data_IF_480104831485
#
_entry.id   IF_480104831485
#
_cell.length_a   1.000
_cell.length_b   1.000
_cell.length_c   1.000
_cell.angle_alpha   90.00
_cell.angle_beta   90.00
_cell.angle_gamma   90.00
#
_symmetry.space_group_name_H-M   'P 1'
#
loop_
_entity.id
_entity.type
_entity.pdbx_description
1 polymer ?
#
# COMPACT_ATOMS: atom_id res chain seq x y z
N UNK A 1 16.34 0.08 7.81
CA UNK A 1 16.47 0.74 9.18
C UNK A 1 17.92 0.34 9.76
N UNK A 2 17.99 -1.23 9.95
CA UNK A 2 19.24 -1.48 10.77
C UNK A 2 20.33 -0.97 9.73
N UNK A 3 20.72 -1.42 8.55
CA UNK A 3 22.03 -0.59 7.68
C UNK A 3 22.13 1.02 7.97
N UNK A 4 20.94 1.37 7.83
CA UNK A 4 20.70 2.92 7.91
C UNK A 4 21.68 3.47 9.57
N UNK A 5 21.32 2.68 10.38
CA UNK A 5 22.08 3.22 11.70
C UNK A 5 23.73 2.50 11.72
N UNK A 6 23.77 1.66 10.97
CA UNK A 6 25.35 1.25 10.87
C UNK A 6 26.34 2.16 9.87
N UNK A 7 25.33 2.77 8.98
CA UNK A 7 26.13 3.52 8.15
C UNK A 7 26.30 5.17 9.40
N UNK A 8 25.24 5.27 9.69
CA UNK A 8 25.14 6.59 10.16
C UNK A 8 25.36 7.04 11.97
N UNK A 9 25.55 5.92 12.69
CA UNK A 9 25.38 6.53 13.75
C UNK A 9 26.91 6.97 14.60
N UNK A 10 28.08 6.92 13.74
CA UNK A 10 29.12 7.93 14.25
C UNK A 10 28.93 9.40 14.19
N UNK A 11 28.23 9.77 13.26
CA UNK A 11 27.62 11.43 12.91
C UNK A 11 27.10 11.22 14.13
N UNK A 12 25.69 11.13 13.97
CA UNK A 12 24.58 11.30 15.30
C UNK A 12 23.98 9.98 15.49
N UNK A 13 24.38 9.09 16.53
CA UNK A 13 23.64 8.47 17.26
C UNK A 13 22.05 8.19 17.36
N UNK A 14 21.83 9.90 17.90
CA UNK A 14 20.12 9.76 18.01
C UNK A 14 19.65 9.83 16.85
N UNK A 15 19.43 11.05 15.87
CA UNK A 15 19.26 10.98 14.42
C UNK A 15 19.17 9.57 14.14
N UNK A 16 20.07 9.09 13.85
CA UNK A 16 20.32 7.81 13.00
C UNK A 16 18.98 6.60 13.93
N UNK A 17 19.29 7.06 15.01
CA UNK A 17 17.82 5.28 15.76
C UNK A 17 16.71 6.04 15.09
N UNK A 18 16.64 7.73 15.56
CA UNK A 18 14.83 7.79 15.16
C UNK A 18 14.47 7.55 13.66
N UNK A 19 15.70 8.16 12.87
CA UNK A 19 15.57 7.62 11.22
C UNK A 19 15.06 6.23 11.34
N UNK A 20 15.57 5.63 11.72
CA UNK A 20 15.61 4.02 11.51
C UNK A 20 14.23 3.62 12.43
N UNK A 21 13.98 4.23 13.46
CA UNK A 21 12.81 3.99 13.94
C UNK A 21 12.12 4.69 13.24
N UNK A 22 11.61 5.69 12.60
CA UNK A 22 10.88 6.10 11.25
C UNK A 22 10.52 5.13 10.26
N UNK A 23 11.75 4.88 9.86
CA UNK A 23 11.82 3.52 8.68
C UNK A 23 11.10 2.53 8.79
N UNK A 24 11.06 2.03 9.92
CA UNK A 24 10.48 0.87 10.79
C UNK A 24 8.66 0.95 10.46
N UNK A 25 8.30 2.55 11.34
CA UNK A 25 7.21 2.75 11.70
C UNK A 25 6.50 2.84 10.71
N UNK A 26 7.48 3.09 9.26
CA UNK A 26 6.48 3.36 7.74
C UNK A 26 6.88 2.09 6.92
N UNK A 27 7.16 1.14 7.62
CA UNK A 27 7.29 0.04 6.47
C UNK A 27 5.80 -0.84 6.59
N UNK A 28 5.01 -0.63 5.72
CA UNK A 28 3.49 -1.26 5.48
C UNK A 28 3.41 -2.88 5.11
N UNK A 29 4.59 -3.19 4.35
CA UNK A 29 4.85 -4.55 3.98
C UNK A 29 4.40 -5.40 5.23
N UNK A 30 4.21 -4.93 6.27
CA UNK A 30 3.78 -6.18 8.22
C UNK A 30 3.08 -5.58 8.99
N UNK A 31 1.87 -5.80 9.48
CA UNK A 31 1.50 -5.23 10.31
C UNK A 31 2.23 -5.59 11.87
N UNK A 32 2.48 -4.61 12.23
CA UNK A 32 3.19 -4.34 13.44
C UNK A 32 2.84 -5.30 14.79
N UNK A 33 3.17 -6.44 14.87
CA UNK A 33 3.30 -7.18 16.34
C UNK A 33 3.20 -6.59 17.60
N UNK A 34 1.82 -5.68 18.26
CA UNK A 34 1.93 -5.64 19.68
C UNK A 34 2.53 -7.38 20.00
N UNK A 35 3.06 -7.04 20.90
CA UNK A 35 4.16 -8.26 22.11
C UNK A 35 3.06 -8.96 23.27
N UNK A 36 1.52 -7.81 22.75
CA UNK A 36 0.87 -8.09 23.73
C UNK A 36 -0.71 -8.90 22.85
N UNK A 37 -1.07 -10.07 23.66
CA UNK A 37 -2.24 -10.72 22.84
C UNK A 37 -3.82 -9.74 23.16
N UNK A 38 -4.58 -9.18 22.63
CA UNK A 38 -5.31 -8.27 23.47
C UNK A 38 -7.18 -9.47 22.94
N UNK A 39 -6.66 -10.27 22.12
CA UNK A 39 -7.68 -11.39 22.14
C UNK A 39 -7.31 -12.57 21.40
N UNK A 40 -8.22 -13.96 22.05
CA UNK A 40 -7.74 -15.04 21.61
C UNK A 40 -7.45 -15.60 20.46
N UNK A 41 -7.93 -14.32 19.29
CA UNK A 41 -7.67 -14.28 17.55
C UNK A 41 -6.02 -13.69 17.78
N UNK A 42 -5.56 -14.28 17.21
CA UNK A 42 -3.81 -13.82 17.39
C UNK A 42 -4.22 -12.65 15.99
N UNK A 43 -5.33 -11.38 15.73
CA UNK A 43 -5.05 -10.58 15.16
C UNK A 43 -3.93 -9.41 14.79
N UNK A 44 -3.36 -9.46 15.88
CA UNK A 44 -2.28 -8.49 15.89
C UNK A 44 -1.19 -9.21 15.45
N UNK A 45 -0.87 -10.57 15.22
CA UNK A 45 0.62 -10.80 15.00
C UNK A 45 1.24 -11.06 13.80
N UNK A 46 2.21 -11.34 13.37
CA UNK A 46 3.28 -11.47 12.27
C UNK A 46 2.47 -12.75 11.64
N UNK A 47 1.22 -12.98 10.55
CA UNK A 47 1.34 -13.98 10.04
C UNK A 47 2.68 -14.34 9.10
N UNK A 48 3.00 -15.50 9.45
CA UNK A 48 4.28 -16.12 8.42
C UNK A 48 3.81 -16.25 7.02
N UNK A 49 2.24 -16.76 6.96
CA UNK A 49 1.94 -16.95 5.74
C UNK A 49 1.84 -15.80 4.57
N UNK A 50 1.58 -14.35 5.44
CA UNK A 50 1.57 -13.13 4.87
C UNK A 50 3.07 -12.89 4.11
N UNK A 51 2.92 -12.78 2.67
CA UNK A 51 3.90 -12.59 2.12
C UNK A 51 4.06 -10.85 2.56
N UNK A 52 5.67 -11.02 3.15
CA UNK A 52 5.87 -9.56 3.77
C UNK A 52 5.86 -8.73 2.51
N UNK A 53 5.84 -8.75 1.19
CA UNK A 53 5.77 -7.62 0.40
C UNK A 53 4.47 -7.12 -0.45
N UNK A 54 3.46 -7.31 0.26
CA UNK A 54 1.90 -7.69 -0.52
C UNK A 54 1.40 -5.89 0.16
N UNK A 55 2.05 -5.72 1.37
CA UNK A 55 1.14 -3.97 1.61
C UNK A 55 -0.13 -4.11 2.01
N UNK A 56 -0.79 -2.86 2.77
CA UNK A 56 -2.36 -2.74 3.45
C UNK A 56 -3.14 -3.16 2.06
N UNK A 57 -3.92 -4.51 2.92
CA UNK A 57 -4.76 -4.16 1.83
C UNK A 57 -5.80 -3.00 1.56
N UNK A 58 -6.22 -2.32 0.21
CA UNK A 58 -6.63 -1.27 -0.22
C UNK A 58 -8.43 -1.82 -0.93
N UNK A 59 -8.30 -3.11 -0.56
CA UNK A 59 -9.91 -3.80 -1.25
C UNK A 59 -9.61 -4.11 -2.37
N UNK A 60 -10.89 -4.77 -3.10
CA UNK A 60 -10.63 -5.41 -4.76
C UNK A 60 -11.13 -4.02 -5.63
N UNK A 61 -10.92 -4.42 -6.94
CA UNK A 61 -11.50 -3.84 -7.97
C UNK A 61 -13.03 -3.74 -7.89
N UNK A 62 -14.19 -2.75 -8.24
CA UNK A 62 -15.55 -2.64 -7.91
C UNK A 62 -15.88 -2.71 -9.41
N UNK A 63 -15.64 -1.18 -9.89
CA UNK A 63 -15.86 -0.52 -11.05
C UNK A 63 -14.57 0.20 -11.84
N UNK A 64 -14.33 0.04 -13.19
CA UNK A 64 -13.72 0.67 -13.98
C UNK A 64 -13.76 2.46 -14.62
N UNK A 65 -13.65 2.98 -14.95
CA UNK A 65 -13.78 3.64 -15.81
C UNK A 65 -12.93 4.27 -16.58
N UNK A 66 -12.49 4.45 -17.63
CA UNK A 66 -11.69 4.94 -18.72
C UNK A 66 -11.45 6.78 -19.50
N UNK A 67 -10.19 7.20 -18.79
CA UNK A 67 -10.38 8.46 -19.98
C UNK A 67 -11.01 8.65 -21.32
N UNK A 68 -11.61 9.13 -21.19
CA UNK A 68 -12.43 9.60 -22.73
C UNK A 68 -10.90 9.52 -24.22
N UNK A 69 -10.08 10.48 -24.08
CA UNK A 69 -9.07 10.80 -24.64
C UNK A 69 -7.96 9.66 -24.42
N UNK A 70 -7.72 9.35 -23.44
CA UNK A 70 -6.54 8.62 -23.32
C UNK A 70 -6.38 7.25 -22.68
N UNK A 71 -7.70 6.40 -22.60
CA UNK A 71 -7.64 5.48 -22.77
C UNK A 71 -7.30 4.83 -21.16
N UNK A 72 -6.77 5.73 -20.34
CA UNK A 72 -6.63 5.74 -18.84
C UNK A 72 -7.24 4.86 -18.28
N UNK A 73 -7.43 4.27 -17.39
CA UNK A 73 -8.05 3.22 -16.68
C UNK A 73 -8.21 4.28 -14.97
N UNK A 74 -9.29 4.04 -14.90
CA UNK A 74 -9.56 4.66 -13.49
C UNK A 74 -10.24 4.06 -12.43
N UNK A 75 -9.92 3.08 -11.46
CA UNK A 75 -10.21 1.69 -10.44
C UNK A 75 -11.48 2.69 -9.25
N UNK A 76 -12.39 1.79 -9.39
CA UNK A 76 -13.11 2.62 -7.63
C UNK A 76 -12.90 0.92 -6.92
N UNK A 77 -12.57 1.36 -5.64
CA UNK A 77 -12.14 -0.01 -4.47
C UNK A 77 -13.32 -0.05 -3.36
N UNK A 78 -13.27 -1.11 -3.19
CA UNK A 78 -14.56 -1.48 -1.94
C UNK A 78 -13.77 -2.95 -0.76
N UNK A 79 -13.96 -2.25 -0.10
CA UNK A 79 -13.25 -2.99 0.67
C UNK A 79 -11.76 -2.67 1.49
N UNK A 80 -11.22 -1.58 1.02
CA UNK A 80 -10.40 -1.49 2.16
C UNK A 80 -10.60 -0.37 3.27
N UNK A 81 -9.83 -0.10 4.34
CA UNK A 81 -10.07 0.76 4.80
C UNK A 81 -8.94 1.92 5.35
N UNK A 82 -8.38 2.22 3.60
CA UNK A 82 -8.01 3.83 3.73
C UNK A 82 -8.01 4.04 2.10
N UNK A 83 -8.16 5.53 2.50
CA UNK A 83 -8.36 6.10 0.97
C UNK A 83 -7.30 6.44 0.17
N UNK A 84 -6.62 6.18 -0.76
CA UNK A 84 -5.67 6.34 -1.73
C UNK A 84 -5.40 7.53 -2.14
N UNK A 85 -4.30 8.04 -1.93
CA UNK A 85 -4.30 9.88 -2.08
C UNK A 85 -3.32 9.90 -3.29
N UNK A 86 -3.38 10.94 -4.30
CA UNK A 86 -1.96 11.20 -5.05
C UNK A 86 -1.33 11.46 -4.40
N UNK A 87 -0.15 10.30 -5.09
CA UNK A 87 1.44 9.97 -4.85
C UNK A 87 1.57 8.58 -3.68
N UNK A 88 0.68 8.21 -3.60
CA UNK A 88 0.54 6.92 -2.59
C UNK A 88 1.09 6.03 -3.71
N UNK A 89 2.02 4.63 -3.22
CA UNK A 89 2.20 3.68 -4.43
C UNK A 89 1.48 2.68 -3.95
N UNK A 90 0.10 2.00 -5.27
CA UNK A 90 -0.22 1.16 -4.95
C UNK A 90 0.38 -0.37 -5.52
N UNK A 91 -0.07 -1.67 -5.23
CA UNK A 91 0.46 -2.57 -6.37
C UNK A 91 -1.42 -3.52 -6.80
N UNK A 92 -1.45 -3.96 -7.90
CA UNK A 92 -2.64 -4.29 -8.19
C UNK A 92 -2.24 -6.09 -8.54
N UNK A 93 -2.97 -6.49 -7.90
CA UNK A 93 -2.98 -8.14 -8.14
C UNK A 93 -3.86 -8.35 -8.84
N UNK A 94 -3.53 -9.56 -10.10
CA UNK A 94 -4.85 -10.19 -10.78
C UNK A 94 -5.31 -11.28 -10.30
N UNK A 95 -6.51 -11.09 -10.31
CA UNK A 95 -7.03 -12.20 -9.29
C UNK A 95 -6.58 -14.06 -9.78
N UNK A 96 -5.81 -13.81 -11.03
CA UNK A 96 -5.33 -15.21 -10.97
C UNK A 96 -3.95 -15.57 -10.64
N UNK A 97 -3.94 -14.35 -10.12
CA UNK A 97 -1.86 -14.16 -9.57
C UNK A 97 -0.98 -14.14 -10.24
N UNK A 98 -1.74 -14.65 -12.13
CA UNK A 98 -0.53 -14.61 -13.28
C UNK A 98 0.54 -12.70 -12.98
N UNK A 99 -0.39 -11.72 -12.57
CA UNK A 99 0.90 -11.14 -12.63
C UNK A 99 0.47 -9.67 -11.55
N UNK A 100 1.16 -8.58 -11.36
CA UNK A 100 1.76 -8.21 -9.99
C UNK A 100 1.99 -7.08 -10.65
N UNK A 101 1.76 -5.46 -10.46
CA UNK A 101 2.56 -4.67 -10.87
C UNK A 101 2.18 -3.20 -9.89
N UNK A 102 3.22 -1.91 -9.50
CA UNK A 102 3.15 -1.16 -9.06
C UNK A 102 2.74 -0.30 -9.95
N UNK A 103 2.09 0.30 -8.95
CA UNK A 103 1.75 1.94 -9.42
C UNK A 103 1.79 2.89 -8.80
N UNK A 104 2.55 4.40 -8.89
CA UNK A 104 2.29 5.35 -8.42
C UNK A 104 1.22 6.34 -8.72
N UNK A 105 -0.13 6.39 -7.83
CA UNK A 105 -1.22 6.89 -7.99
C UNK A 105 -0.79 8.57 -7.99
N UNK A 106 -1.20 9.02 -9.59
CA UNK A 106 -0.65 10.40 -10.52
C UNK A 106 -2.14 11.38 -10.14
N UNK A 107 -3.54 10.52 -10.26
CA UNK A 107 -4.71 11.48 -10.80
C UNK A 107 -6.04 10.70 -9.57
N UNK A 108 -6.77 11.22 -9.31
CA UNK A 108 -8.00 10.86 -8.30
C UNK A 108 -9.03 11.72 -9.11
N UNK A 109 -10.12 11.13 -9.48
CA UNK A 109 -11.03 11.84 -10.14
C UNK A 109 -12.22 11.13 -9.24
N UNK A 110 -13.11 12.27 -8.87
CA UNK A 110 -14.31 11.53 -7.98
C UNK A 110 -15.53 11.92 -9.09
N UNK A 111 -16.38 10.81 -9.04
CA UNK A 111 -17.95 10.90 -9.96
C UNK A 111 -18.66 10.13 -9.10
N UNK A 112 -19.83 11.40 -9.10
CA UNK A 112 -20.96 10.59 -8.41
C UNK A 112 -20.69 10.30 -6.80
N UNK A 113 -20.13 10.91 -6.48
CA UNK A 113 -19.79 10.25 -4.90
C UNK A 113 -18.70 9.34 -4.27
N UNK A 114 -18.23 8.41 -5.34
CA UNK A 114 -17.11 7.49 -5.74
C UNK A 114 -16.02 8.18 -6.17
N UNK A 115 -15.03 7.67 -5.35
CA UNK A 115 -13.09 8.45 -5.66
C UNK A 115 -12.66 7.28 -6.65
N UNK A 116 -12.49 7.63 -8.01
CA UNK A 116 -11.85 6.38 -8.68
C UNK A 116 -10.11 7.58 -8.55
N UNK A 117 -9.33 6.01 -8.44
CA UNK A 117 -7.54 6.30 -8.49
C UNK A 117 -7.15 5.93 -9.98
N UNK A 118 -6.28 6.46 -10.45
CA UNK A 118 -5.40 5.98 -11.86
C UNK A 118 -4.63 4.99 -11.58
N UNK A 119 -4.83 3.94 -12.58
CA UNK A 119 -4.48 2.54 -12.43
C UNK A 119 -3.22 2.21 -13.94
N UNK A 120 -2.65 1.26 -13.96
CA UNK A 120 -2.22 0.53 -14.96
C UNK A 120 -3.39 0.15 -15.30
N UNK A 121 -2.97 -0.18 -17.04
CA UNK A 121 -4.21 -1.01 -17.96
C UNK A 121 -3.88 -2.62 -17.97
N UNK A 122 -5.22 -3.37 -18.19
CA UNK A 122 -4.35 -5.01 -18.11
C UNK A 122 -5.40 -5.53 -16.65
N UNK A 123 -6.02 -4.58 -15.71
CA UNK A 123 -6.74 -5.12 -14.94
C UNK A 123 -8.40 -5.28 -14.82
N UNK A 124 -8.67 -6.12 -13.99
CA UNK A 124 -10.28 -5.65 -14.34
C UNK A 124 -10.99 -5.88 -12.62
N UNK A 125 -12.21 -5.96 -13.08
CA UNK A 125 -13.10 -6.20 -11.69
C UNK A 125 -12.96 -7.58 -10.72
N UNK A 126 -12.94 -7.45 -10.16
CA UNK A 126 -11.81 -8.67 -8.55
C UNK A 126 -10.88 -8.81 -8.43
N UNK A 127 -10.09 -7.79 -9.23
CA UNK A 127 -8.03 -7.89 -9.16
C UNK A 127 -8.17 -7.20 -7.21
N UNK A 128 -7.39 -7.36 -6.96
CA UNK A 128 -7.40 -6.96 -5.57
C UNK A 128 -5.95 -5.87 -5.45
N UNK A 129 -5.95 -4.96 -4.77
CA UNK A 129 -5.05 -4.05 -4.59
C UNK A 129 -4.91 -3.37 -3.24
N UNK A 130 -3.58 -3.35 -3.11
CA UNK A 130 -2.60 -2.89 -2.05
C UNK A 130 -2.07 -1.55 -2.07
N UNK A 131 -1.95 -1.20 -0.73
CA UNK A 131 -1.16 0.40 -0.31
C UNK A 131 0.43 -0.26 -0.09
N UNK A 132 1.32 0.46 -1.04
CA UNK A 132 2.59 -0.30 -0.48
C UNK A 132 3.54 1.12 0.23
N UNK A 133 2.81 2.61 -0.21
CA UNK A 133 3.63 3.20 0.39
C UNK A 133 2.62 4.50 0.18
N UNK A 134 2.55 5.40 1.77
CA UNK A 134 1.79 7.01 1.16
C UNK A 134 3.08 7.64 0.71
N UNK A 135 2.03 8.86 0.32
CA UNK A 135 2.71 10.27 -0.68
C UNK A 135 3.63 10.84 1.08
N UNK A 136 3.12 10.71 2.29
CA UNK A 136 4.06 11.46 2.91
C UNK A 136 5.64 10.85 3.00
N UNK A 137 5.91 9.74 2.31
CA UNK A 137 6.79 8.83 2.17
C UNK A 137 7.59 9.31 1.30
N UNK A 138 7.76 9.58 0.07
CA UNK A 138 7.98 9.94 -1.24
C UNK A 138 8.80 11.36 -1.13
#
# INVERSE_FOLDING_TARGET
>A
AYRYVLDHWQEDKKAAIETAKRILATDFARKKTSYWYESSSAENLLDPKQAGGTGIYLGKIEKIRYHEKTKQPYIFLRGGSYEPEIGDSIRLHKKDDSNRVSHKVKEILEYAGDLFIDAPKGFSNGDTVYLLQTKSMS
#
